data_IF_752592545000
#
_entry.id   IF_752592545000
#
_cell.length_a   1.000
_cell.length_b   1.000
_cell.length_c   1.000
_cell.angle_alpha   90.00
_cell.angle_beta   90.00
_cell.angle_gamma   90.00
#
_symmetry.space_group_name_H-M   'P 1'
#
loop_
_entity.id
_entity.type
_entity.pdbx_description
1 polymer ?
#
# COMPACT_ATOMS: atom_id res chain seq x y z
N UNK A 1 -3.61 15.49 20.35
CA UNK A 1 -3.31 16.14 18.78
C UNK A 1 -4.00 15.01 17.81
N UNK A 2 -5.60 15.47 17.16
CA UNK A 2 -6.03 14.24 16.66
C UNK A 2 -5.39 14.98 15.31
N UNK A 3 -4.61 13.85 14.58
CA UNK A 3 -3.94 13.77 13.27
C UNK A 3 -5.08 13.83 12.68
N UNK A 4 -5.53 14.70 11.36
CA UNK A 4 -6.04 14.64 10.20
C UNK A 4 -6.08 13.86 9.08
N UNK A 5 -6.80 12.75 9.53
CA UNK A 5 -6.75 12.00 8.20
C UNK A 5 -6.88 12.19 7.06
N UNK A 6 -5.96 13.21 6.59
CA UNK A 6 -5.55 13.67 4.88
C UNK A 6 -6.83 12.47 3.88
N UNK A 7 -8.22 13.05 4.25
CA UNK A 7 -8.83 12.47 3.24
C UNK A 7 -8.70 11.98 2.12
N UNK A 8 -8.35 10.46 1.61
CA UNK A 8 -7.68 10.37 0.25
C UNK A 8 -9.24 10.52 -0.56
N UNK A 9 -8.86 11.19 -1.24
CA UNK A 9 -10.09 12.06 -2.73
C UNK A 9 -10.49 10.83 -3.12
N UNK A 10 -12.06 10.37 -3.47
CA UNK A 10 -12.43 9.58 -3.74
C UNK A 10 -11.61 9.25 -5.57
N UNK A 11 -10.97 10.35 -6.24
CA UNK A 11 -10.75 10.42 -7.84
C UNK A 11 -9.35 9.97 -7.07
N UNK A 12 -8.54 9.71 -6.48
CA UNK A 12 -7.15 9.43 -6.61
C UNK A 12 -7.12 7.99 -5.82
N UNK A 13 -8.08 7.28 -5.25
CA UNK A 13 -8.52 6.41 -5.02
C UNK A 13 -8.68 4.93 -6.06
N UNK A 14 -9.37 6.04 -7.27
CA UNK A 14 -9.42 4.99 -8.47
C UNK A 14 -8.67 5.06 -9.15
N UNK A 15 -7.47 5.92 -8.89
CA UNK A 15 -6.43 5.83 -10.37
C UNK A 15 -5.77 4.80 -9.46
N UNK A 16 -5.48 4.63 -7.99
CA UNK A 16 -4.90 3.30 -7.87
C UNK A 16 -5.01 1.93 -7.34
N UNK A 17 -6.92 2.16 -7.41
CA UNK A 17 -7.89 0.94 -8.11
C UNK A 17 -6.89 0.28 -9.49
N UNK A 18 -7.36 1.53 -10.53
CA UNK A 18 -6.66 0.65 -12.08
C UNK A 18 -5.32 0.63 -11.82
N UNK A 19 -4.13 0.84 -10.89
CA UNK A 19 -2.97 0.62 -11.65
C UNK A 19 -2.75 -0.57 -10.52
N UNK A 20 -3.38 -1.13 -9.44
CA UNK A 20 -3.27 -2.42 -8.75
C UNK A 20 -3.72 -3.41 -8.98
N UNK A 21 -4.92 -3.16 -10.30
CA UNK A 21 -6.28 -4.26 -10.63
C UNK A 21 -6.73 -4.10 -10.22
N UNK A 22 -7.07 -3.56 -8.98
CA UNK A 22 -8.60 -3.53 -8.09
C UNK A 22 -8.38 -3.20 -6.61
N UNK A 23 -9.65 -2.23 -6.00
CA UNK A 23 -9.66 -2.59 -4.89
C UNK A 23 -9.24 -3.53 -3.55
N UNK A 24 -9.48 -4.96 -4.42
CA UNK A 24 -9.00 -6.25 -2.95
C UNK A 24 -7.36 -6.26 -3.08
N UNK A 25 -6.77 -6.06 -4.72
CA UNK A 25 -5.58 -5.84 -4.65
C UNK A 25 -4.86 -4.87 -3.92
N UNK A 26 -5.42 -3.85 -4.10
CA UNK A 26 -4.62 -2.60 -3.64
C UNK A 26 -4.22 -2.82 -2.14
N UNK A 27 -5.88 -3.74 -1.26
CA UNK A 27 -5.63 -3.73 0.03
C UNK A 27 -4.73 -4.60 0.84
N UNK A 28 -4.87 -5.76 -0.42
CA UNK A 28 -3.44 -7.36 0.17
C UNK A 28 -2.29 -6.42 0.11
N UNK A 29 -2.06 -5.66 -1.23
CA UNK A 29 -0.65 -4.82 -1.54
C UNK A 29 -0.42 -4.12 -0.34
N UNK A 30 -1.30 -2.86 0.34
CA UNK A 30 -1.24 -2.34 0.95
C UNK A 30 -0.13 -3.41 3.02
N UNK A 31 -0.99 -3.66 2.92
CA UNK A 31 -1.52 -4.81 4.36
C UNK A 31 -0.41 -5.95 3.90
N UNK A 32 0.33 -6.23 2.97
CA UNK A 32 1.83 -6.96 3.05
C UNK A 32 2.91 -6.23 2.94
N UNK A 33 2.63 -4.80 2.91
CA UNK A 33 3.88 -4.09 2.83
C UNK A 33 3.86 -3.21 4.57
N UNK A 34 2.55 -3.10 5.10
CA UNK A 34 2.42 -2.36 6.23
C UNK A 34 3.06 -3.91 6.96
N UNK A 35 2.66 -4.77 6.64
CA UNK A 35 3.42 -6.07 7.95
C UNK A 35 4.94 -6.22 7.83
N UNK A 36 5.53 -6.23 6.56
CA UNK A 36 7.01 -5.83 6.18
C UNK A 36 7.44 -4.38 7.19
N UNK A 37 7.33 -3.42 7.07
CA UNK A 37 7.60 -2.52 7.66
C UNK A 37 7.71 -2.27 8.78
N UNK A 38 6.08 -3.15 9.99
CA UNK A 38 6.51 -3.24 10.96
C UNK A 38 7.55 -4.18 11.59
N UNK A 39 7.85 -5.36 10.63
CA UNK A 39 8.44 -6.23 11.05
C UNK A 39 10.19 -5.53 11.04
N UNK A 40 10.16 -3.88 10.96
CA UNK A 40 11.23 -3.37 10.45
C UNK A 40 12.26 -3.46 8.80
N UNK A 41 11.70 -3.78 7.97
CA UNK A 41 12.09 -3.51 6.60
C UNK A 41 12.21 -2.02 6.00
N UNK A 42 13.18 -2.06 5.40
CA UNK A 42 13.72 -0.70 5.14
C UNK A 42 12.54 0.67 4.18
N UNK A 43 12.11 1.17 4.54
CA UNK A 43 11.21 2.57 3.75
C UNK A 43 12.09 2.59 2.62
N UNK A 44 11.22 2.92 1.31
CA UNK A 44 11.85 3.04 -0.02
C UNK A 44 11.60 4.40 -0.31
N UNK A 45 11.15 5.16 0.47
CA UNK A 45 10.73 7.15 0.02
C UNK A 45 12.06 7.82 1.10
N UNK A 46 12.44 8.74 0.54
CA UNK A 46 13.09 9.53 1.03
C UNK A 46 12.38 10.50 1.96
N UNK A 47 12.71 11.30 3.16
CA UNK A 47 12.12 12.31 3.70
C UNK A 47 11.35 11.88 5.21
N UNK A 48 10.81 12.65 5.29
CA UNK A 48 10.03 12.84 6.60
C UNK A 48 9.30 11.89 7.65
N UNK A 49 9.90 11.22 9.12
CA UNK A 49 9.53 10.03 9.44
C UNK A 49 8.10 9.98 10.10
N UNK A 50 7.49 11.00 9.70
CA UNK A 50 5.81 11.58 10.28
C UNK A 50 5.01 10.08 10.01
N UNK A 51 5.12 9.82 8.90
CA UNK A 51 3.50 9.05 8.00
C UNK A 51 4.11 7.52 9.28
N UNK A 52 2.84 7.23 9.26
CA UNK A 52 2.14 5.75 9.97
C UNK A 52 2.60 5.06 8.59
N UNK A 53 2.64 3.81 9.12
CA UNK A 53 3.02 2.47 7.94
C UNK A 53 2.03 2.78 7.10
N UNK A 54 0.55 2.89 7.17
CA UNK A 54 -0.21 3.47 5.87
C UNK A 54 0.64 3.62 5.46
N UNK A 55 1.08 5.22 5.36
CA UNK A 55 1.23 6.40 4.61
C UNK A 55 2.23 5.86 4.04
N UNK A 56 3.47 5.43 4.64
CA UNK A 56 4.46 4.90 4.17
C UNK A 56 4.22 4.12 2.64
N UNK A 57 3.41 2.89 3.02
CA UNK A 57 3.23 2.16 1.65
C UNK A 57 2.71 2.88 0.84
N UNK A 58 1.24 3.63 1.21
CA UNK A 58 0.54 4.24 0.02
C UNK A 58 1.81 5.30 -0.87
N UNK A 59 2.65 5.87 -0.26
CA UNK A 59 3.64 6.76 -0.78
C UNK A 59 4.68 6.14 -2.05
N UNK A 60 4.97 4.48 -1.19
CA UNK A 60 5.82 4.16 -2.12
C UNK A 60 5.06 3.20 -3.15
N UNK A 61 3.98 3.34 -3.21
CA UNK A 61 3.12 2.60 -4.02
C UNK A 61 2.95 4.02 -4.97
N UNK A 62 2.52 5.17 -4.69
CA UNK A 62 2.54 6.26 -5.60
C UNK A 62 3.56 6.90 -5.95
N UNK A 63 4.66 6.43 -5.84
CA UNK A 63 5.75 6.73 -6.34
C UNK A 63 6.33 4.99 -7.46
N UNK A 64 5.57 4.06 -6.97
CA UNK A 64 5.79 2.81 -8.09
C UNK A 64 6.83 2.01 -7.78
N UNK A 65 7.36 2.20 -6.46
CA UNK A 65 8.28 1.76 -6.11
C UNK A 65 7.61 0.61 -4.95
N UNK A 66 6.54 -0.10 -4.80
CA UNK A 66 5.89 -1.72 -4.61
C UNK A 66 4.83 -1.53 -5.50
N UNK A 67 4.72 -3.49 -5.89
CA UNK A 67 4.04 -3.85 -7.00
C UNK A 67 3.65 -5.32 -6.49
N UNK A 68 2.11 -5.64 -6.32
CA UNK A 68 1.96 -6.81 -6.31
C UNK A 68 2.39 -7.94 -7.72
N UNK A 69 3.12 -8.60 -7.05
CA UNK A 69 3.81 -9.59 -8.09
C UNK A 69 2.30 -10.58 -8.48
N UNK A 70 2.76 -11.02 -9.91
CA UNK A 70 1.58 -12.02 -10.69
C UNK A 70 1.62 -13.35 -9.50
N UNK A 71 0.79 -13.20 -8.49
CA UNK A 71 0.92 -14.26 -7.93
C UNK A 71 -0.03 -15.55 -8.16
N UNK A 72 0.78 -16.42 -8.63
CA UNK A 72 0.19 -17.95 -9.36
C UNK A 72 -0.12 -18.90 -7.99
N UNK A 73 -1.42 -18.36 -7.29
CA UNK A 73 -2.56 -19.37 -6.99
C UNK A 73 -3.40 -19.26 -5.87
N UNK A 74 -4.40 -19.87 -6.13
CA UNK A 74 -4.69 -20.24 -4.78
C UNK A 74 -5.34 -21.66 -5.30
N UNK A 75 -4.88 -22.39 -4.73
CA UNK A 75 -5.32 -24.07 -5.05
C UNK A 75 -6.03 -24.12 -3.85
N UNK A 76 -7.30 -24.41 -3.91
CA UNK A 76 -8.47 -24.69 -2.62
C UNK A 76 -8.70 -26.64 -3.23
N UNK A 77 -7.82 -26.86 -2.02
CA UNK A 77 -7.97 -28.54 -2.14
C UNK A 77 -9.32 -28.88 -1.22
N UNK A 78 -10.19 -29.51 -1.85
CA UNK A 78 -11.20 -29.86 -1.60
C UNK A 78 -11.31 -30.76 -0.09
#
# INVERSE_FOLDING_TARGET
>A
MAMELKKLDYPELETLYKKTGGKYRLTVLLQRRVNELVRGAPKLIAGEQSKDFIGIALEELKQGKISLAEDNQTVVKS
#
